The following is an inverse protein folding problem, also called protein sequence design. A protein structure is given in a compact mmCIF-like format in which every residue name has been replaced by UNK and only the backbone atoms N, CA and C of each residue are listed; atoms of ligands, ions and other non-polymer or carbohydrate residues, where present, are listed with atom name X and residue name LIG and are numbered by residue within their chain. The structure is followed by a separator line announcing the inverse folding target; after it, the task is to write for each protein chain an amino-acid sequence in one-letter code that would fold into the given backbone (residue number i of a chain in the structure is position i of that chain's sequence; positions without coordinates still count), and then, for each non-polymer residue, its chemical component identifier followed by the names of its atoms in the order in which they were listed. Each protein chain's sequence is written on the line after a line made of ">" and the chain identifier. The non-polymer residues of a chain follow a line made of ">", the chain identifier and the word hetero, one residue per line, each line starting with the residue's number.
data_IF_790340327148
#
_entry.id   IF_790340327148
#
_cell.length_a   1.000
_cell.length_b   1.000
_cell.length_c   1.000
_cell.angle_alpha   90.00
_cell.angle_beta   90.00
_cell.angle_gamma   90.00
#
_symmetry.space_group_name_H-M   'P 1'
#
loop_
_entity.id
_entity.type
_entity.pdbx_description
1 polymer ?
#
# COMPACT_ATOMS: atom_id res chain seq x y z
N UNK A 1 -30.75 22.06 58.90
CA UNK A 1 -30.34 21.60 57.92
C UNK A 1 -29.27 21.66 57.14
N UNK A 2 -28.53 20.91 57.32
CA UNK A 2 -27.35 20.66 56.56
C UNK A 2 -26.24 21.19 56.57
N UNK A 3 -25.10 20.88 57.14
CA UNK A 3 -23.68 21.09 56.07
C UNK A 3 -22.46 20.09 56.57
N UNK A 4 -22.38 19.42 55.77
CA UNK A 4 -21.64 18.11 55.11
C UNK A 4 -20.07 18.27 56.18
N UNK A 5 -19.63 17.24 55.96
CA UNK A 5 -18.37 16.45 56.76
C UNK A 5 -16.97 16.52 55.35
N UNK A 6 -15.74 17.65 56.19
CA UNK A 6 -14.74 17.21 55.08
C UNK A 6 -13.99 16.72 56.09
N UNK A 7 -13.05 15.18 56.50
CA UNK A 7 -12.51 14.57 57.14
C UNK A 7 -11.42 14.71 56.38
N UNK A 8 -10.44 15.13 57.26
CA UNK A 8 -8.83 15.43 56.58
C UNK A 8 -8.10 13.88 57.44
N UNK A 9 -7.94 12.71 56.47
CA UNK A 9 -6.99 11.60 56.67
C UNK A 9 -6.11 11.83 56.40
N UNK A 10 -4.84 12.14 57.13
CA UNK A 10 -3.84 12.16 57.00
C UNK A 10 -2.76 10.35 57.54
N UNK A 11 -2.80 9.62 56.69
CA UNK A 11 -2.22 7.74 56.39
C UNK A 11 -0.47 8.18 56.19
N UNK A 12 -0.38 8.36 57.35
CA UNK A 12 1.21 7.95 56.78
C UNK A 12 2.13 6.51 56.45
N UNK A 13 2.53 6.72 55.23
CA UNK A 13 3.35 5.57 54.78
C UNK A 13 4.50 5.48 55.05
N UNK A 14 5.17 4.42 56.05
CA UNK A 14 5.96 3.69 56.31
C UNK A 14 6.82 3.33 54.93
N UNK A 15 7.88 3.15 54.30
CA UNK A 15 8.51 2.12 53.79
C UNK A 15 9.15 1.14 53.86
N UNK A 16 8.55 0.31 53.00
CA UNK A 16 8.94 -1.15 53.13
C UNK A 16 10.58 -1.22 52.72
N UNK A 17 11.20 -1.28 53.75
CA UNK A 17 12.60 -1.91 53.41
C UNK A 17 12.38 -3.47 53.19
N UNK A 18 12.63 -3.90 51.60
CA UNK A 18 12.82 -5.24 51.38
C UNK A 18 14.06 -5.32 51.63
N UNK A 19 14.91 -6.34 52.79
CA UNK A 19 16.32 -6.56 53.04
C UNK A 19 16.44 -7.71 51.84
N UNK A 20 17.41 -7.41 50.91
CA UNK A 20 18.28 -7.89 49.67
C UNK A 20 18.86 -9.11 51.10
N UNK A 21 18.21 -10.64 51.14
CA UNK A 21 18.87 -11.58 51.77
C UNK A 21 20.27 -11.81 50.69
N UNK A 22 21.20 -11.42 51.06
CA UNK A 22 22.81 -12.21 49.71
C UNK A 22 22.67 -13.94 50.51
N UNK A 23 21.81 -14.30 49.93
CA UNK A 23 22.43 -16.29 50.04
C UNK A 23 23.85 -16.42 49.34
N UNK A 24 24.80 -16.44 50.32
CA UNK A 24 25.98 -17.17 49.79
C UNK A 24 25.29 -18.36 49.76
N UNK A 25 25.29 -18.63 48.62
CA UNK A 25 24.72 -20.37 47.94
C UNK A 25 26.50 -20.79 48.01
N UNK A 26 26.88 -22.21 48.28
CA UNK A 26 28.00 -22.42 47.93
C UNK A 26 28.57 -22.21 46.09
N UNK A 27 29.82 -21.86 45.76
CA UNK A 27 30.22 -22.24 44.79
C UNK A 27 30.09 -23.24 43.83
N UNK A 28 28.72 -23.83 42.94
CA UNK A 28 28.75 -24.49 42.28
C UNK A 28 28.32 -23.65 41.06
N UNK A 29 29.01 -23.25 40.24
CA UNK A 29 28.52 -22.38 38.93
C UNK A 29 29.94 -22.01 37.70
N UNK A 30 30.23 -23.90 37.52
CA UNK A 30 30.78 -24.01 36.56
C UNK A 30 30.47 -25.03 35.88
N UNK A 31 29.46 -24.74 34.82
CA UNK A 31 28.24 -25.12 33.96
C UNK A 31 28.22 -24.61 33.05
N UNK A 32 28.83 -23.48 32.28
CA UNK A 32 29.30 -22.63 30.99
C UNK A 32 30.01 -21.86 31.05
N UNK A 33 31.08 -21.93 30.21
CA UNK A 33 32.42 -20.64 29.78
C UNK A 33 31.55 -19.38 29.55
N UNK A 34 32.11 -18.76 30.16
CA UNK A 34 30.77 -17.61 29.33
C UNK A 34 31.52 -16.33 28.62
N UNK A 35 30.87 -16.12 28.14
CA UNK A 35 31.72 -15.22 26.61
C UNK A 35 29.69 -15.13 25.58
N UNK A 36 30.71 -14.43 24.59
CA UNK A 36 29.02 -14.01 23.46
C UNK A 36 30.05 -14.42 22.13
N UNK A 37 29.12 -14.05 20.94
CA UNK A 37 29.35 -14.53 19.27
C UNK A 37 29.19 -13.18 18.74
N UNK A 38 30.02 -12.88 18.01
CA UNK A 38 30.16 -11.38 17.70
C UNK A 38 30.17 -11.83 16.04
N UNK A 39 29.52 -11.27 15.06
CA UNK A 39 30.08 -11.22 13.98
C UNK A 39 30.45 -9.77 13.25
N UNK A 40 31.22 -9.79 12.18
CA UNK A 40 31.90 -8.72 11.04
C UNK A 40 31.53 -8.95 9.78
N UNK A 41 31.26 -7.97 9.05
CA UNK A 41 31.47 -8.14 7.59
C UNK A 41 31.57 -6.65 7.41
N UNK A 42 32.04 -7.06 6.13
CA UNK A 42 33.01 -5.58 5.40
C UNK A 42 31.78 -5.60 4.43
N UNK A 43 31.97 -3.79 4.16
CA UNK A 43 31.29 -3.72 2.90
C UNK A 43 31.93 -2.47 2.73
N UNK A 44 32.77 -2.51 1.14
CA UNK A 44 33.73 -1.11 1.13
C UNK A 44 34.81 -0.83 2.13
N UNK A 45 34.43 -0.05 2.78
CA UNK A 45 35.69 0.59 3.72
C UNK A 45 35.31 0.49 5.60
N UNK A 46 34.18 0.26 5.23
CA UNK A 46 32.99 0.25 6.77
C UNK A 46 32.97 -1.11 7.18
N UNK A 47 32.97 -1.42 8.11
CA UNK A 47 32.74 -2.73 9.28
C UNK A 47 31.76 -2.66 9.77
N UNK A 48 30.74 -3.37 9.70
CA UNK A 48 29.51 -3.33 10.10
C UNK A 48 29.80 -4.87 11.55
N UNK A 49 29.00 -4.71 12.77
CA UNK A 49 28.60 -5.68 13.94
C UNK A 49 27.62 -6.09 13.23
N UNK A 50 27.23 -7.26 13.13
CA UNK A 50 26.07 -8.14 12.94
C UNK A 50 25.28 -8.82 14.41
N UNK A 51 25.58 -8.37 15.45
CA UNK A 51 25.19 -9.22 16.63
C UNK A 51 23.76 -9.59 16.92
N UNK A 52 23.12 -9.25 15.96
CA UNK A 52 21.45 -9.26 15.74
C UNK A 52 21.16 -10.53 15.06
N UNK A 53 22.13 -10.78 14.21
CA UNK A 53 22.70 -12.29 13.24
C UNK A 53 21.61 -12.30 11.36
N UNK A 54 21.54 -10.79 11.14
CA UNK A 54 21.30 -11.05 9.89
C UNK A 54 22.51 -10.74 9.35
N UNK A 55 23.08 -11.66 8.06
CA UNK A 55 23.75 -11.12 7.77
C UNK A 55 23.97 -11.30 6.20
N UNK A 56 24.54 -10.56 5.08
CA UNK A 56 24.78 -10.57 3.65
C UNK A 56 24.86 -11.40 3.34
N UNK A 57 24.94 -12.07 2.62
CA UNK A 57 25.30 -13.22 0.87
C UNK A 57 26.18 -12.28 0.52
N UNK A 58 27.13 -13.35 0.05
CA UNK A 58 28.09 -13.46 -0.51
C UNK A 58 29.73 -12.27 0.09
N UNK A 59 29.29 -12.04 1.44
CA UNK A 59 29.84 -11.38 2.00
C UNK A 59 30.86 -12.15 2.73
N UNK A 60 32.22 -11.64 3.02
CA UNK A 60 32.54 -13.13 3.68
C UNK A 60 32.48 -12.26 5.54
N UNK A 61 31.90 -12.78 6.70
CA UNK A 61 31.90 -12.63 7.98
C UNK A 61 32.87 -13.52 8.45
N UNK A 62 33.28 -12.84 9.41
CA UNK A 62 34.61 -12.83 10.14
C UNK A 62 33.46 -13.24 12.06
N UNK A 63 33.24 -14.27 12.07
CA UNK A 63 32.68 -15.09 13.52
C UNK A 63 33.87 -14.85 14.77
N UNK A 64 33.48 -13.99 16.05
CA UNK A 64 34.64 -14.21 16.93
C UNK A 64 33.52 -14.43 17.93
N UNK A 65 33.95 -15.59 18.94
CA UNK A 65 34.03 -16.07 20.12
C UNK A 65 34.69 -15.01 21.11
N UNK A 66 33.79 -13.58 21.79
CA UNK A 66 34.83 -13.26 22.96
C UNK A 66 34.40 -14.16 24.27
N UNK A 67 35.93 -14.47 24.81
CA UNK A 67 34.84 -14.97 26.20
C UNK A 67 35.44 -13.85 27.51
N UNK A 68 34.07 -14.22 28.54
CA UNK A 68 33.96 -13.38 29.64
C UNK A 68 34.73 -13.70 30.65
N UNK A 69 35.78 -13.90 31.10
CA UNK A 69 37.18 -14.24 32.18
C UNK A 69 37.53 -13.33 33.15
N UNK A 70 36.59 -12.41 34.07
CA UNK A 70 37.02 -10.88 34.71
C UNK A 70 38.42 -12.08 35.92
N UNK A 71 37.74 -13.14 36.23
CA UNK A 71 38.89 -13.53 37.03
C UNK A 71 40.06 -14.75 36.63
N UNK A 72 40.27 -14.44 35.08
CA UNK A 72 41.56 -15.21 34.79
C UNK A 72 41.61 -16.51 35.00
N UNK A 73 40.49 -17.18 35.29
CA UNK A 73 40.11 -18.76 35.87
C UNK A 73 40.82 -19.45 34.18
N UNK A 74 40.85 -19.17 33.15
CA UNK A 74 40.42 -19.51 31.51
C UNK A 74 42.05 -19.03 31.14
N UNK A 75 43.14 -18.76 31.81
CA UNK A 75 44.60 -17.72 31.39
C UNK A 75 45.40 -18.46 30.63
N UNK A 76 45.45 -19.85 30.98
CA UNK A 76 46.55 -20.94 31.04
C UNK A 76 45.46 -22.63 30.01
N UNK A 77 44.51 -21.70 29.75
CA UNK A 77 43.95 -22.87 29.34
C UNK A 77 44.05 -22.70 27.51
N UNK A 78 43.83 -24.19 27.51
CA UNK A 78 43.95 -24.91 25.76
C UNK A 78 42.54 -24.74 25.36
N UNK A 79 42.39 -23.97 24.70
CA UNK A 79 40.57 -24.17 23.66
C UNK A 79 40.82 -24.65 22.48
N UNK A 80 39.54 -25.58 22.48
CA UNK A 80 39.47 -25.60 21.34
C UNK A 80 38.10 -25.39 20.61
N UNK A 81 37.87 -25.03 19.58
CA UNK A 81 36.94 -24.46 18.89
C UNK A 81 36.61 -25.44 17.85
N UNK A 82 35.36 -25.85 17.07
CA UNK A 82 34.62 -26.61 16.37
C UNK A 82 32.84 -25.78 16.33
N UNK A 83 33.34 -24.78 15.31
CA UNK A 83 32.51 -23.86 14.47
C UNK A 83 31.72 -25.16 13.56
N UNK A 84 29.97 -25.39 13.92
CA UNK A 84 29.38 -25.62 12.91
C UNK A 84 28.38 -24.33 12.44
N UNK A 85 28.46 -24.16 11.15
CA UNK A 85 27.98 -22.88 10.17
C UNK A 85 26.83 -22.83 9.97
N UNK A 86 25.64 -24.64 10.26
CA UNK A 86 24.46 -24.41 10.19
C UNK A 86 24.10 -24.95 8.73
N UNK A 87 24.88 -25.17 7.72
CA UNK A 87 24.98 -25.29 6.32
C UNK A 87 25.80 -26.74 6.19
N UNK A 88 26.09 -27.21 6.96
CA UNK A 88 26.92 -28.79 6.95
C UNK A 88 28.28 -28.41 7.04
N UNK A 89 28.71 -27.16 7.27
CA UNK A 89 30.23 -26.94 7.08
C UNK A 89 30.52 -27.29 8.17
N UNK A 90 31.70 -27.87 9.18
CA UNK A 90 32.10 -28.06 10.35
C UNK A 90 33.56 -27.60 10.30
N UNK A 91 33.71 -26.43 10.62
CA UNK A 91 35.78 -26.39 11.21
C UNK A 91 36.15 -26.10 12.35
N UNK A 92 37.22 -26.61 12.48
CA UNK A 92 37.88 -27.42 13.84
C UNK A 92 39.29 -26.42 13.78
N UNK A 93 39.33 -25.77 14.76
CA UNK A 93 40.64 -25.12 15.35
C UNK A 93 41.07 -25.03 17.04
N UNK A 94 41.94 -23.94 16.70
CA UNK A 94 42.36 -23.41 18.16
C UNK A 94 42.22 -21.93 18.40
N UNK A 95 41.99 -21.14 17.08
CA UNK A 95 41.93 -19.72 17.17
C UNK A 95 40.30 -19.66 17.69
N UNK A 96 39.87 -18.29 18.27
CA UNK A 96 38.51 -18.21 18.54
C UNK A 96 37.85 -17.39 17.48
N UNK A 97 38.45 -17.59 16.65
CA UNK A 97 37.63 -16.75 14.82
C UNK A 97 37.41 -18.12 13.90
N UNK A 98 36.83 -17.81 13.30
CA UNK A 98 36.32 -18.23 12.04
C UNK A 98 35.51 -17.42 10.86
N UNK A 99 36.47 -17.55 9.89
CA UNK A 99 36.31 -16.73 8.42
C UNK A 99 35.58 -17.30 7.19
N UNK A 100 33.55 -17.01 7.17
CA UNK A 100 33.29 -18.07 6.24
C UNK A 100 32.59 -16.73 5.28
N UNK A 101 32.02 -17.56 4.26
CA UNK A 101 31.69 -16.64 3.50
C UNK A 101 29.48 -17.82 2.83
N UNK A 102 28.80 -16.79 3.39
CA UNK A 102 27.87 -17.79 3.03
C UNK A 102 27.36 -17.65 1.45
N UNK A 103 27.14 -18.14 0.47
CA UNK A 103 26.82 -17.95 -1.01
C UNK A 103 25.11 -17.94 -0.95
N UNK A 104 24.08 -18.56 -0.44
CA UNK A 104 22.85 -18.44 -0.44
C UNK A 104 21.85 -17.88 0.96
N UNK A 105 21.13 -17.10 0.57
CA UNK A 105 20.14 -16.63 1.50
C UNK A 105 19.20 -18.08 2.33
N UNK A 106 19.12 -17.68 3.51
CA UNK A 106 18.69 -18.15 4.24
C UNK A 106 18.39 -18.20 5.73
N UNK A 107 17.80 -18.90 6.57
CA UNK A 107 18.29 -19.10 8.25
C UNK A 107 18.85 -20.24 7.89
N UNK A 108 19.92 -20.53 9.43
CA UNK A 108 21.31 -20.81 10.07
C UNK A 108 21.15 -21.14 11.15
N UNK A 109 20.99 -22.59 11.82
CA UNK A 109 21.75 -22.27 13.11
C UNK A 109 22.95 -22.44 13.71
N UNK A 110 23.72 -21.44 13.74
CA UNK A 110 25.21 -21.50 14.27
C UNK A 110 25.44 -22.43 14.98
N UNK A 111 26.02 -23.13 15.33
CA UNK A 111 26.41 -23.65 16.75
C UNK A 111 28.22 -23.61 17.21
N UNK A 112 28.74 -23.00 17.90
CA UNK A 112 30.22 -23.23 18.82
C UNK A 112 30.23 -23.79 20.07
N UNK A 113 30.87 -25.31 19.54
CA UNK A 113 31.47 -26.10 20.33
C UNK A 113 32.86 -25.67 21.04
N UNK A 114 33.00 -25.64 22.52
CA UNK A 114 34.18 -25.20 23.35
C UNK A 114 34.46 -26.48 24.08
N UNK A 115 35.96 -26.86 23.76
CA UNK A 115 36.75 -27.90 24.69
C UNK A 115 38.12 -26.94 25.10
N UNK A 116 37.68 -27.67 26.56
CA UNK A 116 38.62 -26.82 27.70
C UNK A 116 39.62 -27.49 28.42
N UNK A 117 40.65 -27.64 27.84
CA UNK A 117 41.68 -29.00 28.56
C UNK A 117 42.91 -28.29 29.68
N UNK A 118 42.75 -28.65 30.69
CA UNK A 118 43.62 -28.18 32.00
C UNK A 118 43.81 -29.04 33.02
N UNK A 119 44.83 -29.05 33.51
CA UNK A 119 45.01 -30.04 34.92
C UNK A 119 44.38 -30.16 35.95
N UNK A 120 43.76 -28.74 36.03
CA UNK A 120 42.73 -28.88 36.94
C UNK A 120 41.92 -29.32 37.26
N UNK A 121 40.91 -29.12 35.85
CA UNK A 121 39.85 -30.09 35.77
C UNK A 121 39.66 -31.29 34.63
N UNK A 122 39.32 -32.81 35.13
CA UNK A 122 39.26 -33.66 34.80
C UNK A 122 37.76 -34.61 35.13
N UNK A 123 37.01 -34.20 34.03
CA UNK A 123 37.10 -34.17 32.43
C UNK A 123 36.91 -32.77 31.85
N UNK A 124 37.20 -32.67 30.89
CA UNK A 124 37.79 -31.34 30.08
C UNK A 124 35.88 -30.67 29.83
N UNK A 125 36.68 -29.24 30.23
CA UNK A 125 35.09 -28.52 30.72
C UNK A 125 35.06 -28.13 29.02
N UNK A 126 33.14 -28.60 28.71
CA UNK A 126 33.04 -28.29 27.23
C UNK A 126 32.08 -27.28 27.84
N UNK A 127 31.92 -25.99 26.54
CA UNK A 127 30.41 -25.22 26.15
C UNK A 127 30.08 -25.31 24.74
N UNK A 128 28.71 -24.97 24.80
CA UNK A 128 28.09 -24.80 23.68
C UNK A 128 27.35 -23.49 23.60
N UNK A 129 27.49 -22.64 22.12
CA UNK A 129 26.83 -21.74 22.08
C UNK A 129 26.02 -22.01 20.96
N UNK A 130 24.79 -21.68 20.78
CA UNK A 130 23.93 -21.48 19.50
C UNK A 130 23.64 -20.06 18.91
N UNK A 131 23.44 -19.67 17.88
CA UNK A 131 22.72 -18.58 17.40
C UNK A 131 22.08 -18.80 15.78
N UNK A 132 20.87 -18.05 15.68
CA UNK A 132 20.16 -18.70 14.89
C UNK A 132 20.65 -16.89 14.02
N UNK A 133 20.64 -17.53 12.99
CA UNK A 133 21.77 -16.39 11.38
C UNK A 133 20.90 -16.73 10.30
N UNK A 134 20.32 -15.08 9.73
CA UNK A 134 19.48 -14.98 9.03
C UNK A 134 20.36 -14.35 7.87
N UNK A 135 20.64 -15.17 6.66
CA UNK A 135 21.52 -14.74 5.61
C UNK A 135 20.67 -14.03 4.77
N UNK A 136 20.76 -12.57 4.35
CA UNK A 136 19.88 -11.97 3.45
C UNK A 136 20.94 -11.60 1.96
N UNK A 137 20.06 -11.69 1.09
CA UNK A 137 20.73 -11.05 -0.30
C UNK A 137 20.42 -9.75 -0.29
N UNK A 138 21.59 -8.46 -0.45
CA UNK A 138 21.66 -6.99 -0.51
C UNK A 138 20.49 -6.64 -2.03
N UNK A 139 20.19 -5.54 -1.86
CA UNK A 139 19.59 -4.91 -2.95
C UNK A 139 20.28 -4.62 -3.88
N UNK A 140 20.19 -5.59 -4.91
CA UNK A 140 21.03 -5.59 -6.30
C UNK A 140 20.39 -4.51 -7.02
N UNK A 141 19.82 -4.47 -7.44
CA UNK A 141 18.63 -3.65 -8.63
C UNK A 141 17.22 -3.08 -8.28
N UNK A 142 16.21 -2.37 -8.46
CA UNK A 142 15.05 -1.81 -8.68
C UNK A 142 14.80 -1.70 -10.44
N UNK A 143 14.47 -2.55 -10.74
CA UNK A 143 13.57 -2.94 -12.43
C UNK A 143 12.28 -1.67 -12.14
N UNK A 144 12.07 -0.79 -12.63
CA UNK A 144 10.78 -0.70 -13.15
C UNK A 144 9.79 -1.65 -14.60
N UNK A 145 9.13 -2.32 -14.08
CA UNK A 145 8.24 -2.81 -15.29
C UNK A 145 7.11 -2.04 -15.79
N UNK A 146 7.19 -1.47 -16.35
CA UNK A 146 5.56 -0.55 -17.32
C UNK A 146 5.58 0.29 -18.25
N UNK A 147 4.71 0.43 -18.93
CA UNK A 147 4.30 1.17 -20.14
C UNK A 147 5.40 1.81 -20.25
N UNK A 148 5.25 2.50 -21.90
CA UNK A 148 6.43 3.20 -22.32
C UNK A 148 6.23 4.87 -22.06
N UNK A 149 4.74 5.13 -22.01
CA UNK A 149 4.11 6.32 -22.35
C UNK A 149 2.89 6.06 -21.36
N UNK A 150 2.57 7.28 -20.54
CA UNK A 150 1.39 7.37 -19.46
C UNK A 150 0.43 8.16 -20.29
N UNK A 151 -1.00 8.61 -19.63
CA UNK A 151 -1.67 9.61 -19.72
C UNK A 151 -1.97 10.50 -18.77
N UNK A 152 -2.39 11.10 -19.07
CA UNK A 152 -3.03 12.34 -18.05
C UNK A 152 -4.70 11.47 -17.89
N UNK A 153 -4.94 11.82 -15.87
CA UNK A 153 -6.17 11.43 -15.89
C UNK A 153 -6.41 9.71 -15.70
N UNK A 154 -5.30 8.85 -16.36
CA UNK A 154 -5.62 7.59 -16.49
C UNK A 154 -5.08 6.92 -15.60
N UNK A 155 -5.67 5.72 -14.51
CA UNK A 155 -5.35 5.41 -13.79
C UNK A 155 -4.39 4.40 -14.26
N UNK A 156 -3.20 4.51 -13.65
CA UNK A 156 -2.26 3.46 -14.33
C UNK A 156 -1.25 2.62 -13.19
N UNK A 157 -0.97 1.58 -13.27
CA UNK A 157 0.17 0.62 -12.47
C UNK A 157 1.26 0.53 -12.33
N UNK A 158 1.96 0.90 -11.74
CA UNK A 158 3.05 0.48 -11.92
C UNK A 158 4.15 -0.52 -11.36
N UNK A 159 4.77 -1.42 -11.94
CA UNK A 159 5.35 -2.56 -11.15
C UNK A 159 7.08 -2.49 -11.19
N UNK A 160 7.36 -2.40 -9.79
CA UNK A 160 9.03 -2.03 -9.50
C UNK A 160 9.29 -3.99 -8.79
N UNK A 161 9.98 -4.41 -9.81
CA UNK A 161 10.75 -5.48 -9.22
C UNK A 161 11.80 -5.05 -8.57
N UNK A 162 12.21 -5.74 -7.91
CA UNK A 162 13.78 -5.29 -6.40
C UNK A 162 14.18 -7.14 -6.95
N UNK A 163 15.81 -6.82 -6.66
CA UNK A 163 16.57 -7.84 -6.18
C UNK A 163 16.71 -7.85 -5.03
N UNK A 164 16.63 -8.85 -3.98
CA UNK A 164 17.13 -8.55 -2.45
C UNK A 164 16.33 -9.67 -1.94
N UNK A 165 16.67 -9.94 -0.85
CA UNK A 165 16.05 -10.55 0.33
C UNK A 165 14.91 -10.10 0.98
N UNK A 166 13.59 -10.25 1.22
CA UNK A 166 12.71 -9.67 2.07
C UNK A 166 12.86 -9.65 3.36
N UNK A 167 12.12 -9.36 4.26
CA UNK A 167 11.11 -8.37 3.79
C UNK A 167 12.19 -6.82 3.78
N UNK A 168 11.63 -5.87 2.87
CA UNK A 168 12.00 -4.73 2.62
C UNK A 168 11.16 -3.61 3.09
N UNK A 169 12.25 -2.41 3.05
CA UNK A 169 11.37 -1.11 3.63
C UNK A 169 11.50 -0.62 2.08
N UNK A 170 10.06 -0.01 1.67
CA UNK A 170 10.20 0.88 0.74
C UNK A 170 9.48 2.28 1.02
N UNK A 171 10.46 3.20 0.75
CA UNK A 171 10.15 4.47 0.66
C UNK A 171 10.21 5.44 -0.53
N UNK A 172 8.75 5.84 -1.10
CA UNK A 172 8.99 6.18 -2.42
C UNK A 172 7.43 7.48 -2.75
N UNK A 173 7.93 8.39 -3.60
CA UNK A 173 7.89 9.63 -3.72
C UNK A 173 7.36 9.72 -5.44
N UNK A 174 6.37 10.52 -6.05
CA UNK A 174 6.30 10.61 -7.45
C UNK A 174 6.49 12.70 -6.81
N UNK A 175 7.37 13.30 -7.94
CA UNK A 175 7.86 14.70 -8.10
C UNK A 175 7.39 15.18 -9.58
N UNK A 176 6.79 16.31 -9.43
CA UNK A 176 6.44 17.10 -10.55
C UNK A 176 7.92 18.04 -11.01
N UNK A 177 7.99 17.59 -12.38
CA UNK A 177 8.90 18.60 -12.98
C UNK A 177 10.22 18.01 -12.10
N UNK A 178 10.39 16.72 -11.15
CA UNK A 178 11.59 16.12 -11.10
C UNK A 178 12.79 17.40 -10.33
N UNK A 179 11.28 18.39 -9.40
CA UNK A 179 11.84 19.32 -8.76
C UNK A 179 11.85 18.62 -7.09
N UNK A 180 13.11 18.11 -6.17
CA UNK A 180 13.43 17.85 -4.92
C UNK A 180 12.05 18.58 -3.85
N UNK A 181 11.52 18.21 -3.63
CA UNK A 181 10.87 18.96 -2.78
C UNK A 181 11.35 18.65 -1.14
N UNK A 182 11.78 19.66 -0.41
CA UNK A 182 13.03 19.64 0.90
C UNK A 182 11.97 19.00 2.18
N UNK A 183 10.79 19.43 1.87
CA UNK A 183 9.72 19.84 3.03
C UNK A 183 8.80 18.44 3.04
N UNK A 184 9.19 17.41 1.90
CA UNK A 184 8.04 16.26 1.63
C UNK A 184 8.26 14.93 2.05
N UNK A 185 7.92 14.10 3.00
CA UNK A 185 8.27 12.38 3.40
C UNK A 185 7.89 12.13 1.97
N UNK A 186 8.32 10.69 2.26
CA UNK A 186 8.31 9.49 1.08
C UNK A 186 6.84 8.49 1.95
N UNK A 187 6.08 8.27 1.26
CA UNK A 187 4.89 6.93 1.10
C UNK A 187 6.23 5.51 2.00
N UNK A 188 5.91 5.23 3.24
CA UNK A 188 6.58 3.84 3.46
C UNK A 188 5.24 2.92 3.68
N UNK A 189 6.47 1.52 2.93
CA UNK A 189 5.43 0.65 2.63
C UNK A 189 6.67 -0.65 2.84
N UNK A 190 6.29 -1.69 3.78
CA UNK A 190 6.77 -2.98 4.08
C UNK A 190 6.17 -3.78 2.31
N UNK A 191 7.33 -4.37 2.32
CA UNK A 191 7.87 -5.34 0.77
C UNK A 191 8.02 -6.58 1.62
N UNK A 192 7.13 -8.04 1.22
CA UNK A 192 7.49 -9.26 1.64
C UNK A 192 8.19 -10.03 0.36
N UNK A 193 7.65 -9.33 -0.75
CA UNK A 193 8.00 -10.31 -2.11
C UNK A 193 8.95 -9.40 -2.62
N UNK A 194 9.13 -9.57 -4.03
CA UNK A 194 10.10 -8.68 -5.04
C UNK A 194 9.47 -8.16 -6.06
N UNK A 195 8.33 -7.86 -5.71
CA UNK A 195 7.30 -6.71 -6.59
C UNK A 195 6.65 -5.86 -5.93
N UNK A 196 6.86 -4.35 -5.99
CA UNK A 196 6.01 -3.52 -5.45
C UNK A 196 5.28 -2.94 -6.59
N UNK A 197 3.90 -3.54 -6.19
CA UNK A 197 3.13 -2.11 -7.20
C UNK A 197 2.18 -1.10 -6.60
N UNK A 198 2.20 0.22 -7.50
CA UNK A 198 1.80 1.16 -7.29
C UNK A 198 1.04 2.33 -7.96
N UNK A 199 -0.16 2.12 -7.97
CA UNK A 199 -1.31 2.70 -8.61
C UNK A 199 -1.60 4.12 -8.23
N UNK A 200 -1.16 5.39 -9.77
CA UNK A 200 -1.56 6.30 -9.83
C UNK A 200 -2.13 7.09 -11.02
N UNK A 201 -2.29 8.35 -10.55
CA UNK A 201 -3.57 8.70 -12.16
C UNK A 201 -2.57 10.09 -11.98
N UNK A 202 -1.86 10.35 -13.26
CA UNK A 202 -1.13 11.75 -13.50
C UNK A 202 -2.24 13.03 -13.51
N UNK A 203 -2.05 14.33 -12.93
CA UNK A 203 -2.77 15.14 -13.32
C UNK A 203 -2.14 16.21 -14.62
N UNK A 204 -1.07 16.19 -14.39
CA UNK A 204 -0.04 16.98 -15.19
C UNK A 204 0.36 16.72 -16.71
N UNK A 205 0.47 16.77 -17.49
CA UNK A 205 1.47 16.48 -18.59
C UNK A 205 3.27 16.79 -18.26
N UNK A 206 3.67 16.62 -18.93
CA UNK A 206 5.56 16.33 -18.77
C UNK A 206 6.04 15.64 -17.79
N UNK A 207 7.17 15.67 -17.76
CA UNK A 207 8.03 14.62 -17.06
C UNK A 207 7.62 14.61 -15.56
N UNK A 208 7.69 13.34 -15.00
CA UNK A 208 7.29 13.23 -13.21
C UNK A 208 8.43 11.96 -13.26
N UNK A 209 9.26 12.42 -12.26
CA UNK A 209 10.17 11.80 -11.72
C UNK A 209 9.39 11.11 -10.56
N UNK A 210 9.94 9.60 -10.02
CA UNK A 210 9.59 8.94 -8.99
C UNK A 210 10.90 8.46 -8.04
N UNK A 211 11.25 9.31 -7.16
CA UNK A 211 12.50 8.76 -5.96
C UNK A 211 11.71 7.66 -5.50
N UNK A 212 12.55 6.53 -5.27
CA UNK A 212 12.27 5.47 -4.37
C UNK A 212 13.92 4.77 -3.65
N UNK A 213 13.84 4.73 -2.47
CA UNK A 213 14.42 4.11 -1.62
C UNK A 213 14.11 2.48 -1.09
N UNK A 214 14.89 1.68 -1.15
CA UNK A 214 14.41 0.48 -0.82
C UNK A 214 15.39 -0.38 0.03
N UNK A 215 14.82 -0.54 1.21
CA UNK A 215 16.32 -1.26 2.67
C UNK A 215 16.02 -2.51 2.96
N UNK A 216 17.13 -3.25 3.68
CA UNK A 216 16.83 -4.43 4.18
C UNK A 216 17.92 -3.91 5.46
N UNK A 217 17.82 -5.36 5.96
CA UNK A 217 18.51 -5.40 7.57
C UNK A 217 20.00 -4.98 7.08
N UNK A 218 20.31 -5.93 5.92
CA UNK A 218 21.93 -5.69 5.44
C UNK A 218 22.02 -4.46 4.36
N UNK A 219 21.29 -3.85 3.77
CA UNK A 219 21.81 -2.92 2.32
C UNK A 219 20.42 -2.26 2.14
N UNK A 220 20.94 -0.84 1.60
CA UNK A 220 20.14 0.23 0.90
C UNK A 220 20.35 0.36 -0.71
N UNK A 221 19.45 0.55 -1.24
CA UNK A 221 19.24 1.13 -2.69
C UNK A 221 18.77 2.17 -2.84
N UNK A 222 18.76 3.72 -3.40
CA UNK A 222 17.97 4.56 -4.18
C UNK A 222 18.23 4.42 -5.04
N UNK A 223 16.86 5.29 -6.10
CA UNK A 223 17.19 5.32 -7.40
C UNK A 223 15.89 6.22 -7.88
N UNK A 224 15.87 6.86 -9.31
CA UNK A 224 15.03 7.88 -9.48
C UNK A 224 14.68 7.47 -10.87
N UNK A 225 13.52 7.19 -11.17
CA UNK A 225 12.48 6.86 -12.33
C UNK A 225 12.07 8.14 -12.98
N UNK A 226 12.40 8.58 -14.18
CA UNK A 226 11.85 9.37 -14.99
C UNK A 226 10.52 8.68 -16.09
N UNK A 227 9.40 9.32 -16.03
CA UNK A 227 8.03 8.71 -16.68
C UNK A 227 7.73 9.98 -17.28
N UNK A 228 7.45 10.04 -18.54
CA UNK A 228 6.80 10.77 -19.53
C UNK A 228 5.44 10.89 -19.83
N UNK A 229 4.34 11.64 -19.24
CA UNK A 229 3.33 11.77 -19.26
C UNK A 229 2.85 12.63 -20.49
N UNK A 230 1.71 12.12 -21.39
CA UNK A 230 1.09 12.75 -22.49
C UNK A 230 0.03 13.26 -22.51
N UNK A 231 -0.64 14.52 -22.80
CA UNK A 231 -1.71 14.71 -22.39
C UNK A 231 -3.06 14.18 -23.20
N UNK A 232 -4.00 14.37 -22.42
CA UNK A 232 -4.67 13.30 -22.67
C UNK A 232 -5.72 14.22 -23.78
N UNK A 233 -5.72 14.97 -24.94
CA UNK A 233 -6.24 15.49 -25.85
C UNK A 233 -8.00 14.48 -26.21
N UNK A 234 -8.08 13.96 -26.11
CA UNK A 234 -9.47 13.30 -26.16
C UNK A 234 -10.54 13.70 -25.49
N UNK A 235 -10.61 14.04 -24.17
CA UNK A 235 -11.43 13.85 -23.10
C UNK A 235 -12.38 15.53 -23.31
N UNK A 236 -10.75 16.23 -23.89
CA UNK A 236 -11.42 17.93 -23.66
C UNK A 236 -12.18 18.36 -25.17
N UNK A 237 -11.79 17.64 -26.32
CA UNK A 237 -12.00 17.96 -27.53
C UNK A 237 -13.73 16.65 -28.07
N UNK A 238 -14.12 16.17 -27.39
CA UNK A 238 -15.20 15.59 -27.33
C UNK A 238 -16.39 16.53 -26.30
N UNK A 239 -15.96 16.81 -25.27
CA UNK A 239 -16.26 17.59 -24.68
C UNK A 239 -16.77 18.66 -25.39
N UNK A 240 -15.75 19.22 -26.30
CA UNK A 240 -15.65 20.99 -27.10
C UNK A 240 -16.92 20.56 -27.98
N UNK A 241 -16.73 19.23 -28.91
CA UNK A 241 -17.85 18.76 -30.01
C UNK A 241 -18.85 18.68 -29.73
N UNK A 242 -19.57 18.25 -28.52
CA UNK A 242 -20.68 17.77 -28.11
C UNK A 242 -21.29 19.22 -27.97
N UNK A 243 -20.25 20.27 -26.96
CA UNK A 243 -21.16 21.67 -26.67
C UNK A 243 -21.39 22.44 -27.74
N UNK A 244 -20.54 22.24 -29.15
CA UNK A 244 -20.58 22.87 -29.84
C UNK A 244 -21.28 21.99 -30.90
N UNK A 245 -21.98 20.70 -30.61
CA UNK A 245 -23.23 20.52 -31.53
C UNK A 245 -24.47 21.57 -30.94
N UNK A 246 -24.75 21.30 -29.11
CA UNK A 246 -25.57 21.81 -28.69
C UNK A 246 -26.02 22.79 -29.12
N UNK A 247 -24.69 23.94 -29.23
CA UNK A 247 -24.87 25.59 -29.31
C UNK A 247 -25.76 25.34 -31.19
N UNK A 248 -25.26 24.51 -31.56
CA UNK A 248 -25.55 24.79 -33.27
C UNK A 248 -27.34 24.29 -32.98
N UNK A 249 -27.18 23.49 -32.75
CA UNK A 249 -28.80 22.93 -32.48
C UNK A 249 -29.59 23.56 -31.48
N UNK A 250 -29.15 24.88 -30.79
CA UNK A 250 -29.68 25.76 -30.38
C UNK A 250 -30.02 27.25 -30.70
N UNK A 251 -29.42 27.56 -31.98
CA UNK A 251 -29.18 28.49 -32.79
C UNK A 251 -30.21 28.41 -34.10
N UNK A 252 -30.12 26.88 -34.19
CA UNK A 252 -30.45 26.87 -35.47
C UNK A 252 -32.06 26.65 -34.48
N UNK A 253 -32.86 25.91 -34.16
CA UNK A 253 -33.85 26.07 -33.19
C UNK A 253 -34.68 27.86 -33.25
N UNK A 254 -33.60 28.87 -33.08
CA UNK A 254 -33.74 30.28 -32.72
C UNK A 254 -33.90 31.13 -33.84
N UNK A 255 -33.23 30.36 -34.46
CA UNK A 255 -33.62 30.65 -36.41
C UNK A 255 -34.62 29.91 -36.78
N UNK A 256 -35.48 28.89 -37.00
CA UNK A 256 -36.11 28.54 -37.00
C UNK A 256 -37.85 29.41 -36.48
N UNK A 257 -37.51 29.17 -35.17
CA UNK A 257 -38.73 30.01 -34.08
C UNK A 257 -38.51 31.46 -35.00
N UNK A 258 -37.46 32.47 -34.84
CA UNK A 258 -37.29 33.83 -35.02
C UNK A 258 -37.64 34.01 -36.76
N UNK A 259 -36.94 33.24 -37.66
CA UNK A 259 -37.71 33.68 -38.85
C UNK A 259 -38.64 32.51 -39.79
N UNK A 260 -39.15 32.05 -38.58
CA UNK A 260 -41.07 32.05 -38.73
C UNK A 260 -42.20 32.92 -39.74
N UNK A 261 -42.41 32.89 -40.78
CA UNK A 261 -43.30 33.93 -41.31
C UNK A 261 -44.58 33.73 -40.12
N UNK A 262 -44.79 34.79 -39.78
CA UNK A 262 -45.62 35.24 -38.81
C UNK A 262 -46.83 35.36 -39.45
N UNK A 263 -47.70 34.20 -39.95
CA UNK A 263 -48.57 34.31 -40.78
C UNK A 263 -49.80 34.50 -39.95
N UNK A 264 -50.09 36.21 -40.40
CA UNK A 264 -51.03 36.88 -39.86
C UNK A 264 -52.44 36.05 -40.51
N UNK A 265 -52.97 34.80 -39.83
CA UNK A 265 -54.61 34.67 -40.61
C UNK A 265 -55.07 35.78 -40.37
N UNK A 266 -55.49 36.29 -41.08
CA UNK A 266 -56.95 37.42 -41.79
C UNK A 266 -57.28 36.76 -40.92
N UNK A 267 -58.59 37.38 -40.67
CA UNK A 267 -59.77 36.84 -39.27
C UNK A 267 -60.77 36.55 -40.59
N UNK A 268 -60.46 35.07 -41.08
CA UNK A 268 -62.08 34.27 -41.63
C UNK A 268 -63.07 34.49 -39.91
N UNK A 269 -64.25 35.51 -40.19
CA UNK A 269 -65.35 35.19 -39.34
C UNK A 269 -65.24 33.84 -39.66
N UNK A 270 -66.09 33.34 -38.66
CA UNK A 270 -66.97 32.09 -38.11
C UNK A 270 -68.55 31.99 -38.52
N UNK A 271 -68.17 31.64 -39.33
CA UNK A 271 -69.65 30.98 -39.79
C UNK A 271 -70.29 30.48 -38.90
N UNK A 272 -70.65 30.79 -37.93
CA UNK A 272 -71.69 30.35 -36.76
C UNK A 272 -72.81 29.20 -37.46
N UNK A 273 -72.17 28.33 -37.14
CA UNK A 273 -73.32 27.02 -36.54
C UNK A 273 -73.99 27.24 -35.93
N UNK A 274 -75.60 27.68 -36.80
CA UNK A 274 -76.76 27.81 -35.63
C UNK A 274 -77.44 26.61 -35.48
N UNK A 275 -77.16 26.51 -34.52
CA UNK A 275 -77.96 25.37 -33.06
C UNK A 275 -79.53 26.32 -33.03
N UNK A 276 -80.41 26.45 -33.87
CA UNK A 276 -81.91 26.76 -33.52
C UNK A 276 -82.51 25.87 -32.62
N UNK A 277 -82.28 26.45 -31.31
CA UNK A 277 -83.09 25.68 -30.42
C UNK A 277 -84.38 26.11 -30.12
N UNK A 278 -85.74 25.76 -31.13
CA UNK A 278 -87.17 25.40 -30.92
C UNK A 278 -87.56 25.21 -29.78
N UNK A 279 -88.12 25.97 -28.70
CA UNK A 279 -88.59 26.20 -27.99
C UNK A 279 -90.32 25.65 -27.84
N UNK A 280 -90.58 24.37 -28.62
CA UNK A 280 -92.39 24.75 -28.22
C UNK A 280 -93.02 24.86 -27.23
N UNK A 281 -93.65 26.35 -26.95
CA UNK A 281 -94.51 26.44 -25.98
C UNK A 281 -95.93 25.77 -26.36
N UNK A 282 -96.27 24.66 -26.16
CA UNK A 282 -97.23 24.26 -26.08
C UNK A 282 -97.05 22.66 -26.66
N UNK A 283 -96.71 21.65 -25.50
CA UNK A 283 -97.91 20.20 -25.59
C UNK A 283 -96.15 19.94 -25.01
N UNK A 284 -96.79 18.37 -23.70
CA UNK A 284 -96.27 17.86 -23.17
C UNK A 284 -94.95 16.89 -23.85
N UNK A 285 -93.96 16.44 -23.92
CA UNK A 285 -93.31 15.37 -24.37
C UNK A 285 -92.70 15.64 -25.09
N UNK A 286 -91.47 15.55 -25.58
CA UNK A 286 -89.81 15.03 -26.07
C UNK A 286 -89.38 16.00 -27.34
N UNK A 287 -88.87 16.83 -27.15
CA UNK A 287 -87.53 17.42 -28.08
C UNK A 287 -86.64 16.94 -28.60
N UNK A 288 -86.93 16.26 -29.76
CA UNK A 288 -85.61 15.83 -30.58
C UNK A 288 -85.09 16.56 -31.61
N UNK A 289 -83.76 16.37 -30.90
CA UNK A 289 -82.45 17.20 -32.09
C UNK A 289 -82.10 16.33 -32.96
N UNK A 290 -82.15 17.14 -33.72
CA UNK A 290 -81.89 16.72 -35.89
C UNK A 290 -80.57 17.24 -35.84
N UNK A 291 -79.45 16.10 -36.22
CA UNK A 291 -77.94 16.87 -36.66
C UNK A 291 -78.10 16.50 -37.77
N UNK A 292 -78.01 17.12 -39.06
CA UNK A 292 -77.74 16.69 -40.89
C UNK A 292 -76.39 17.80 -41.02
N UNK A 293 -75.04 16.34 -41.37
CA UNK A 293 -73.79 16.79 -41.58
C UNK A 293 -73.86 16.23 -43.15
N UNK A 294 -73.57 17.22 -43.72
CA UNK A 294 -73.31 17.12 -45.34
C UNK A 294 -71.60 16.50 -45.11
N UNK A 295 -71.70 15.52 -45.92
CA UNK A 295 -70.25 15.07 -45.76
C UNK A 295 -70.00 14.94 -46.96
N UNK A 296 -68.61 15.10 -47.40
CA UNK A 296 -67.86 14.77 -48.53
C UNK A 296 -66.23 14.99 -47.94
N UNK A 297 -65.40 13.77 -48.34
CA UNK A 297 -65.49 12.56 -48.80
C UNK A 297 -64.17 11.68 -48.62
N UNK A 298 -64.37 10.44 -48.19
CA UNK A 298 -62.66 9.22 -48.56
C UNK A 298 -61.59 10.08 -48.62
N UNK A 299 -60.52 9.23 -47.54
CA UNK A 299 -60.18 7.81 -47.62
C UNK A 299 -59.37 7.58 -46.52
N UNK A 300 -59.51 6.26 -45.86
CA UNK A 300 -59.10 5.43 -45.04
C UNK A 300 -58.68 6.14 -43.11
N UNK A 301 -59.53 5.97 -42.22
CA UNK A 301 -59.14 5.60 -41.07
C UNK A 301 -59.19 3.81 -40.84
N UNK A 302 -58.22 2.78 -40.47
CA UNK A 302 -58.22 2.27 -39.37
C UNK A 302 -57.59 2.25 -38.10
N UNK A 303 -58.02 1.52 -37.15
CA UNK A 303 -58.41 1.94 -35.55
C UNK A 303 -57.22 2.07 -34.64
N UNK A 304 -57.14 3.15 -34.12
CA UNK A 304 -56.58 3.21 -32.88
C UNK A 304 -57.00 2.11 -31.85
N UNK A 305 -56.03 0.88 -31.53
CA UNK A 305 -56.62 -0.32 -30.45
C UNK A 305 -55.75 0.26 -28.97
N UNK A 306 -56.49 0.18 -28.40
CA UNK A 306 -57.04 0.51 -26.96
C UNK A 306 -55.58 -0.71 -25.99
N UNK A 307 -54.59 0.67 -25.29
CA UNK A 307 -54.39 -0.55 -23.80
C UNK A 307 -54.43 -1.80 -23.43
N UNK A 308 -53.53 -2.19 -22.78
CA UNK A 308 -53.25 -3.23 -22.28
C UNK A 308 -52.39 -3.04 -20.90
N UNK A 309 -52.77 -2.42 -19.80
CA UNK A 309 -51.37 -2.69 -19.14
C UNK A 309 -51.35 -4.25 -18.39
N UNK A 310 -50.04 -4.65 -18.02
CA UNK A 310 -49.76 -5.58 -17.06
C UNK A 310 -49.21 -5.18 -15.94
N UNK A 311 -50.07 -5.62 -15.09
CA UNK A 311 -49.80 -6.00 -13.79
C UNK A 311 -48.99 -6.93 -12.98
N UNK A 312 -47.78 -6.27 -12.35
CA UNK A 312 -46.81 -7.09 -11.47
C UNK A 312 -47.73 -7.68 -10.08
N UNK A 313 -48.20 -8.80 -9.46
CA UNK A 313 -48.49 -8.75 -8.51
C UNK A 313 -47.38 -9.09 -7.19
N UNK A 314 -47.86 -8.85 -6.04
CA UNK A 314 -47.25 -8.80 -4.75
C UNK A 314 -46.68 -10.26 -4.58
#
# INVERSE_FOLDING_TARGET
>A
MDRYNLAWTLAFFLPVFSAVVLATGPLTDLENIAGKLVFYQMEGNATFVRDTGELASDVPTETMFELFDPQKNFSTAKFTYTWDLGNGKVIQGTEPVVRYLYSESGNYTLQLKLGVNMAKYTPPITGVYSMDVQVLDAIKSIELKGPSDYKVSQNTSLAFHVDGSPPMWVCWRFLTNCVPDVSGGCTLTMLYENTLRLNHTFTSAGVHCLDISVRNDISKLQTSFSLYVRSSYNTHLFFMLSCAAILVATFSFIIVIACRPRHSSRTQIATSSNAMFLKDQDSEGQSKILLKFSGVGREEREPLISQHGTQYSS
#
